data_IF_865686032707
#
_entry.id   IF_865686032707
#
_cell.length_a   1.000
_cell.length_b   1.000
_cell.length_c   1.000
_cell.angle_alpha   90.00
_cell.angle_beta   90.00
_cell.angle_gamma   90.00
#
_symmetry.space_group_name_H-M   'P 1'
#
loop_
_entity.id
_entity.type
_entity.pdbx_description
1 polymer ?
#
# COMPACT_ATOMS: atom_id res chain seq x y z
N UNK A 1 -11.25 -5.41 14.51
CA UNK A 1 -11.07 -5.85 12.94
C UNK A 1 -11.16 -7.94 13.81
N UNK A 2 -11.90 -8.78 13.28
CA UNK A 2 -11.85 -10.01 13.85
C UNK A 2 -10.33 -10.47 13.30
N UNK A 3 -10.60 -11.91 13.93
CA UNK A 3 -8.93 -12.66 13.68
C UNK A 3 -9.13 -13.16 11.93
N UNK A 4 -10.47 -13.79 11.44
CA UNK A 4 -10.61 -14.38 10.24
C UNK A 4 -10.49 -13.38 9.27
N UNK A 5 -11.01 -12.28 9.83
CA UNK A 5 -10.50 -10.61 8.87
C UNK A 5 -8.74 -10.46 8.48
N UNK A 6 -8.52 -10.79 9.42
CA UNK A 6 -6.77 -9.87 9.28
C UNK A 6 -6.42 -10.95 8.57
N UNK A 7 -6.26 -12.56 9.12
CA UNK A 7 -5.57 -13.81 8.56
C UNK A 7 -6.21 -14.05 7.17
N UNK A 8 -7.39 -13.63 6.57
CA UNK A 8 -7.87 -13.48 4.67
C UNK A 8 -6.58 -12.01 4.56
N UNK A 9 -6.67 -10.87 4.85
CA UNK A 9 -6.26 -9.59 4.51
C UNK A 9 -4.82 -10.03 4.16
N UNK A 10 -4.02 -10.76 5.59
CA UNK A 10 -3.21 -10.49 5.57
C UNK A 10 -2.37 -11.73 4.22
N UNK A 11 -3.08 -13.30 4.06
CA UNK A 11 -3.28 -13.74 3.20
C UNK A 11 -2.97 -13.37 1.62
N UNK A 12 -4.17 -12.16 1.42
CA UNK A 12 -4.59 -11.99 0.22
C UNK A 12 -3.29 -10.92 -0.26
N UNK A 13 -2.89 -10.09 0.79
CA UNK A 13 -1.68 -9.30 0.73
C UNK A 13 -0.36 -9.70 0.29
N UNK A 14 0.19 -10.41 0.99
CA UNK A 14 0.95 -11.67 0.53
C UNK A 14 1.42 -12.11 -0.53
N UNK A 15 -0.02 -12.87 -1.66
CA UNK A 15 -0.06 -13.00 -2.48
C UNK A 15 0.37 -11.90 -3.47
N UNK A 16 -0.85 -10.94 -3.42
CA UNK A 16 -0.55 -9.43 -4.42
C UNK A 16 0.99 -9.12 -4.66
N UNK A 17 1.33 -8.83 -3.08
CA UNK A 17 2.66 -8.03 -2.98
C UNK A 17 3.81 -9.60 -3.47
N UNK A 18 3.62 -10.15 -3.74
CA UNK A 18 4.99 -11.47 -3.71
C UNK A 18 5.26 -11.23 -2.77
N UNK A 19 5.04 -10.85 -0.99
CA UNK A 19 5.61 -10.54 -0.26
C UNK A 19 5.14 -12.05 0.83
N UNK A 20 6.15 -13.03 1.11
CA UNK A 20 5.77 -13.94 2.08
C UNK A 20 5.20 -13.56 4.04
N UNK A 21 5.84 -12.74 4.00
CA UNK A 21 6.09 -12.52 5.41
C UNK A 21 4.93 -11.46 6.01
N UNK A 22 4.07 -10.77 4.81
CA UNK A 22 2.96 -9.61 5.26
C UNK A 22 1.82 -10.40 6.61
N UNK A 23 1.77 -9.95 7.70
CA UNK A 23 0.33 -10.03 8.48
C UNK A 23 -0.20 -8.91 8.68
N UNK A 24 -1.38 -9.26 8.65
CA UNK A 24 -2.32 -8.21 9.26
C UNK A 24 -3.05 -7.97 10.95
N UNK A 25 -2.68 -7.26 11.97
CA UNK A 25 -2.97 -7.50 13.06
C UNK A 25 -4.03 -6.06 13.56
N UNK A 26 -5.58 -6.53 14.05
CA UNK A 26 -6.19 -5.76 14.57
C UNK A 26 -5.71 -4.51 15.69
N UNK A 27 -5.73 -3.43 15.30
CA UNK A 27 -5.68 -2.20 16.24
C UNK A 27 -6.56 -2.09 16.51
N UNK A 28 -8.33 -1.88 16.37
CA UNK A 28 -9.52 -1.53 16.73
C UNK A 28 -10.26 -2.50 16.30
N UNK A 29 -11.61 -1.37 16.20
CA UNK A 29 -12.94 -1.98 15.51
C UNK A 29 -12.90 -2.76 14.01
N UNK A 30 -12.26 -1.05 13.73
CA UNK A 30 -12.19 -1.08 11.57
C UNK A 30 -11.14 -1.15 11.34
N UNK A 31 -9.90 -1.07 12.19
CA UNK A 31 -8.75 -0.67 12.02
C UNK A 31 -7.60 -1.33 12.32
N UNK A 32 -6.55 -1.96 11.69
CA UNK A 32 -5.48 -2.80 11.59
C UNK A 32 -4.04 -2.51 11.13
N UNK A 33 -3.52 -3.16 11.57
CA UNK A 33 -1.66 -2.54 10.85
C UNK A 33 -1.11 -3.89 10.50
N UNK A 34 -0.95 -3.58 9.24
CA UNK A 34 0.04 -4.20 7.90
C UNK A 34 1.74 -3.75 8.65
N UNK A 35 2.04 -5.13 8.62
CA UNK A 35 3.25 -5.73 9.50
C UNK A 35 3.79 -6.88 8.40
N UNK A 36 5.05 -6.51 8.18
CA UNK A 36 6.29 -7.00 7.26
C UNK A 36 7.30 -7.79 7.89
N UNK A 37 7.48 -8.50 7.97
CA UNK A 37 8.48 -9.44 9.16
C UNK A 37 8.31 -8.77 10.28
N UNK A 38 7.19 -8.79 10.79
CA UNK A 38 6.48 -8.53 12.02
C UNK A 38 6.99 -6.68 12.69
N UNK A 39 7.13 -6.19 11.47
CA UNK A 39 7.16 -4.73 11.72
C UNK A 39 6.18 -4.03 10.83
N UNK A 40 5.41 -2.95 11.49
CA UNK A 40 4.54 -2.10 10.96
C UNK A 40 5.04 -1.38 10.05
N UNK A 41 4.47 -1.37 8.87
CA UNK A 41 4.36 -0.67 7.64
C UNK A 41 3.56 0.02 6.40
N UNK A 42 2.38 -0.27 6.92
CA UNK A 42 1.30 0.87 7.08
C UNK A 42 -0.07 0.59 8.00
N UNK A 43 -0.92 1.41 7.50
CA UNK A 43 -2.53 1.14 8.27
C UNK A 43 -3.80 0.96 7.80
N UNK A 44 -4.30 0.38 7.79
CA UNK A 44 -5.32 -0.27 7.00
C UNK A 44 -6.73 0.06 8.18
N UNK A 45 -7.49 0.22 7.24
CA UNK A 45 -8.85 1.16 7.38
C UNK A 45 -10.12 0.06 6.80
N UNK A 46 -10.89 -0.43 7.41
CA UNK A 46 -12.27 -0.97 7.08
C UNK A 46 -13.18 -0.30 6.72
N UNK A 47 -14.12 -0.04 5.42
CA UNK A 47 -14.58 0.78 5.23
C UNK A 47 -16.37 0.18 4.65
N UNK A 48 -17.58 -0.27 5.26
CA UNK A 48 -18.78 -0.54 5.16
C UNK A 48 -19.38 0.89 4.17
N UNK A 49 -19.92 0.45 3.10
CA UNK A 49 -20.56 1.80 2.58
C UNK A 49 -21.62 1.38 1.97
N UNK A 50 -22.86 1.49 2.07
CA UNK A 50 -24.03 0.45 1.73
C UNK A 50 -23.75 -1.08 1.25
N UNK A 51 -23.49 -1.72 1.87
CA UNK A 51 -23.39 -2.60 2.46
C UNK A 51 -22.07 -3.65 1.29
N UNK A 52 -21.22 -2.41 0.70
CA UNK A 52 -19.95 -3.27 0.19
C UNK A 52 -19.34 -2.56 1.72
N UNK A 53 -18.43 -3.57 1.47
CA UNK A 53 -17.26 -3.53 2.50
C UNK A 53 -15.60 -3.75 1.92
N UNK A 54 -14.72 -2.61 1.73
CA UNK A 54 -13.53 -2.27 1.17
C UNK A 54 -12.76 -2.55 2.68
N UNK A 55 -11.18 -2.23 2.18
CA UNK A 55 -9.95 -1.88 3.08
C UNK A 55 -9.56 -0.79 2.27
N UNK A 56 -9.00 0.21 3.30
CA UNK A 56 -8.19 0.80 2.52
C UNK A 56 -7.23 0.90 3.41
N UNK A 57 -5.54 0.87 2.47
CA UNK A 57 -4.77 0.52 2.90
C UNK A 57 -3.66 2.01 2.46
N UNK A 58 -3.23 2.67 3.79
CA UNK A 58 -2.03 4.03 3.85
C UNK A 58 -0.77 3.37 4.19
N UNK A 59 0.80 4.06 2.99
CA UNK A 59 1.74 3.91 3.64
C UNK A 59 2.45 5.11 3.50
N UNK A 60 3.09 5.52 4.56
CA UNK A 60 3.82 6.89 4.42
C UNK A 60 5.37 6.54 3.71
N UNK A 61 5.81 7.60 2.62
CA UNK A 61 7.21 7.63 2.20
C UNK A 61 7.69 8.76 2.80
N UNK A 62 8.46 8.62 3.18
CA UNK A 62 9.30 10.24 3.21
C UNK A 62 9.68 10.42 1.94
N UNK A 63 9.79 11.63 2.31
CA UNK A 63 10.47 12.56 0.75
C UNK A 63 12.20 12.69 1.02
N UNK A 64 12.51 12.65 0.06
CA UNK A 64 14.28 12.79 0.26
C UNK A 64 14.73 14.02 1.36
N UNK A 65 15.97 14.09 1.98
CA UNK A 65 15.89 15.25 2.78
C UNK A 65 16.15 16.33 1.85
N UNK A 66 15.84 17.91 2.17
CA UNK A 66 15.92 18.55 1.19
C UNK A 66 14.81 19.00 0.21
N UNK A 67 13.77 18.06 0.11
CA UNK A 67 12.62 18.03 -1.29
C UNK A 67 11.78 18.75 -0.27
N UNK A 68 11.20 19.63 -1.66
CA UNK A 68 10.16 20.48 -1.05
C UNK A 68 8.87 19.51 -1.17
N UNK A 69 8.32 20.06 -0.09
CA UNK A 69 6.50 19.32 -0.02
C UNK A 69 5.90 18.77 -1.38
N UNK A 70 5.60 19.46 -2.24
CA UNK A 70 4.84 19.68 -3.00
C UNK A 70 5.48 19.58 -4.81
N UNK A 71 6.76 19.10 -4.14
CA UNK A 71 7.62 18.66 -5.90
C UNK A 71 6.96 17.02 -6.68
N UNK A 72 7.18 17.38 -7.76
CA UNK A 72 6.60 16.45 -8.11
C UNK A 72 7.30 15.47 -8.19
N UNK A 73 6.69 13.98 -8.44
CA UNK A 73 7.15 12.78 -8.76
C UNK A 73 7.94 12.65 -9.80
N UNK A 74 9.15 12.71 -9.96
CA UNK A 74 9.98 12.77 -11.39
C UNK A 74 10.67 11.43 -11.40
N UNK A 75 11.68 11.28 -12.67
CA UNK A 75 11.86 9.72 -12.97
C UNK A 75 13.07 9.59 -11.40
N UNK A 76 13.65 10.26 -11.30
CA UNK A 76 14.79 10.43 -10.09
C UNK A 76 13.83 9.39 -8.64
N UNK A 77 12.68 10.49 -8.35
CA UNK A 77 12.21 9.90 -7.44
C UNK A 77 11.25 8.77 -7.14
N UNK A 78 10.54 8.68 -8.75
CA UNK A 78 9.83 7.38 -8.81
C UNK A 78 10.83 5.69 -8.84
N UNK A 79 12.02 6.13 -9.21
CA UNK A 79 13.15 6.01 -8.83
C UNK A 79 13.54 5.02 -7.72
N UNK A 80 13.68 6.09 -6.40
CA UNK A 80 13.78 6.03 -5.36
C UNK A 80 12.63 5.60 -4.52
N UNK A 81 11.11 5.93 -4.62
CA UNK A 81 9.98 4.89 -4.37
C UNK A 81 9.72 3.88 -4.61
N UNK A 82 10.74 3.38 -5.72
CA UNK A 82 10.53 1.63 -6.33
C UNK A 82 11.68 1.09 -5.24
N UNK A 83 12.58 1.23 -5.02
CA UNK A 83 13.76 0.91 -3.52
C UNK A 83 12.85 0.64 -2.86
N UNK A 84 12.32 2.30 -2.11
CA UNK A 84 11.80 1.75 -0.75
C UNK A 84 10.90 1.40 -0.56
N UNK A 85 10.12 0.92 -1.41
CA UNK A 85 8.80 0.20 -1.63
C UNK A 85 9.39 -1.35 -1.83
N UNK A 86 10.21 -1.39 -2.38
CA UNK A 86 10.61 -2.85 -2.35
C UNK A 86 10.89 -3.73 -0.98
N UNK A 87 11.59 -2.81 -0.56
CA UNK A 87 12.58 -2.74 0.61
C UNK A 87 11.47 -2.76 2.35
N UNK A 88 10.61 -1.84 2.11
CA UNK A 88 9.55 -2.16 2.93
C UNK A 88 8.41 -3.13 3.06
N UNK A 89 8.46 -3.06 1.22
CA UNK A 89 6.83 -4.48 1.26
C UNK A 89 7.36 -5.97 1.53
N UNK A 90 8.91 -5.74 1.43
CA UNK A 90 9.52 -7.34 0.79
C UNK A 90 9.01 -7.57 -0.72
N UNK A 91 8.63 -6.36 -1.42
CA UNK A 91 8.19 -6.81 -2.93
C UNK A 91 9.35 -6.63 -3.94
N UNK A 92 9.85 -7.79 -4.26
CA UNK A 92 11.02 -8.06 -5.69
C UNK A 92 10.45 -7.25 -6.78
N UNK A 93 9.51 -7.68 -6.95
CA UNK A 93 8.46 -7.24 -8.39
C UNK A 93 8.02 -6.25 -8.63
N UNK A 94 8.08 -5.31 -7.63
CA UNK A 94 7.05 -4.02 -7.58
C UNK A 94 7.83 -2.81 -8.58
N UNK A 95 7.33 -2.74 -9.54
CA UNK A 95 7.52 -1.12 -10.46
C UNK A 95 6.51 0.00 -9.35
N UNK A 96 7.17 1.23 -9.66
CA UNK A 96 6.77 2.70 -9.81
C UNK A 96 6.67 3.15 -11.12
N UNK A 97 5.50 3.30 -11.56
CA UNK A 97 5.27 3.74 -13.10
C UNK A 97 4.45 5.00 -13.32
N UNK A 98 5.13 6.30 -14.60
CA UNK A 98 4.92 6.89 -14.22
C UNK A 98 2.64 6.97 -14.81
N UNK A 99 2.30 8.56 -14.18
CA UNK A 99 0.78 8.37 -15.15
C UNK A 99 0.73 9.66 -16.12
N UNK A 100 0.24 9.12 -16.78
CA UNK A 100 -0.02 9.93 -18.08
C UNK A 100 -0.29 11.13 -17.34
N UNK A 101 0.00 13.12 -17.63
CA UNK A 101 -0.07 13.75 -17.44
C UNK A 101 -0.62 14.28 -16.22
N UNK A 102 0.09 13.43 -14.71
CA UNK A 102 -0.10 13.71 -13.64
C UNK A 102 1.59 13.31 -13.05
N UNK A 103 1.66 14.33 -12.31
CA UNK A 103 3.62 14.94 -12.02
C UNK A 103 3.17 14.63 -10.44
N UNK A 104 2.02 14.61 -9.81
CA UNK A 104 2.04 14.42 -8.37
C UNK A 104 1.50 13.37 -8.25
N UNK A 105 1.70 12.44 -8.79
CA UNK A 105 1.61 11.08 -8.57
C UNK A 105 2.10 9.70 -9.64
N UNK A 106 1.82 8.90 -9.23
CA UNK A 106 2.23 7.60 -9.46
C UNK A 106 1.82 6.23 -9.41
N UNK A 107 2.31 5.55 -10.61
CA UNK A 107 0.91 3.96 -10.46
C UNK A 107 2.04 3.07 -9.63
N UNK A 108 1.99 2.21 -8.79
CA UNK A 108 2.55 0.89 -7.80
C UNK A 108 1.66 -0.26 -9.18
N UNK A 109 3.11 -1.42 -9.60
CA UNK A 109 2.30 -2.47 -9.80
C UNK A 109 3.56 -3.68 -9.39
N UNK A 110 2.79 -4.70 -9.43
CA UNK A 110 3.58 -6.00 -8.53
C UNK A 110 3.33 -7.04 -9.98
N UNK A 111 4.10 -7.56 -10.63
CA UNK A 111 3.88 -8.48 -11.50
C UNK A 111 2.84 -8.04 -12.56
N UNK A 112 3.26 -7.02 -13.03
CA UNK A 112 2.04 -6.24 -13.95
C UNK A 112 0.86 -6.19 -13.49
N UNK A 113 0.65 -6.43 -12.63
CA UNK A 113 -1.08 -5.65 -12.18
C UNK A 113 -1.07 -4.39 -11.14
N UNK A 114 -1.61 -3.76 -11.24
CA UNK A 114 -1.70 -2.51 -10.76
C UNK A 114 -2.33 -2.43 -9.21
N UNK A 115 -1.59 -2.28 -7.93
CA UNK A 115 -2.17 -2.33 -6.30
C UNK A 115 -2.41 -1.00 -6.02
N UNK A 116 -1.76 -0.02 -6.33
CA UNK A 116 -1.91 1.16 -5.95
C UNK A 116 -1.35 2.13 -6.43
N UNK A 117 -2.13 3.52 -5.91
CA UNK A 117 -1.08 4.65 -6.31
C UNK A 117 -0.38 5.59 -5.10
N UNK A 118 0.49 6.14 -5.81
CA UNK A 118 1.51 7.01 -4.42
C UNK A 118 0.91 8.26 -5.21
N UNK A 119 0.98 9.37 -3.97
CA UNK A 119 0.04 10.41 -4.24
C UNK A 119 1.19 11.53 -3.38
N UNK A 120 1.45 12.73 -3.77
CA UNK A 120 2.42 13.45 -3.03
C UNK A 120 1.54 14.27 -1.81
N UNK A 121 2.08 14.44 -0.42
CA UNK A 121 0.88 14.41 0.79
C UNK A 121 1.77 15.84 1.13
N UNK A 122 1.23 16.74 1.80
CA UNK A 122 1.71 17.89 2.45
C UNK A 122 2.22 17.63 4.27
N UNK A 123 1.60 16.98 4.22
CA UNK A 123 2.08 16.37 5.96
C UNK A 123 3.10 14.69 5.87
N UNK A 124 2.92 14.48 4.89
CA UNK A 124 3.55 12.74 5.00
C UNK A 124 4.75 12.70 3.81
N UNK A 125 4.90 13.68 3.23
CA UNK A 125 5.39 13.93 2.21
C UNK A 125 4.91 12.95 0.67
N UNK A 126 4.74 11.73 0.72
CA UNK A 126 4.10 10.58 -0.16
C UNK A 126 3.17 9.51 0.14
N UNK A 127 2.14 9.42 0.30
CA UNK A 127 1.13 8.47 0.71
C UNK A 127 1.16 6.99 -0.60
N UNK A 128 1.15 5.63 -0.41
CA UNK A 128 0.65 5.32 -1.22
C UNK A 128 -0.57 4.45 -0.60
N UNK A 129 -1.32 4.57 -1.54
CA UNK A 129 -2.97 4.11 -1.22
C UNK A 129 -2.96 2.73 -1.45
N UNK A 130 -3.54 1.63 -1.14
CA UNK A 130 -4.35 0.12 -1.69
C UNK A 130 -5.84 0.22 -1.34
N UNK A 131 -6.30 -0.34 -2.13
CA UNK A 131 -7.93 -0.66 -1.91
C UNK A 131 -8.16 -1.91 -2.11
N UNK A 132 -8.77 -3.07 -1.14
CA UNK A 132 -8.49 -4.15 -1.14
C UNK A 132 -10.49 -4.51 -1.08
N UNK A 133 -11.21 -5.09 -2.04
CA UNK A 133 -12.60 -5.28 -1.98
C UNK A 133 -12.56 -6.45 -1.40
N UNK A 134 -13.93 -6.46 -0.34
CA UNK A 134 -14.37 -7.64 0.10
C UNK A 134 -14.19 -8.98 -0.50
N UNK A 135 -14.78 -8.98 -1.77
CA UNK A 135 -15.58 -10.00 -2.60
C UNK A 135 -14.13 -10.42 -3.27
N UNK A 136 -13.32 -9.30 -3.14
CA UNK A 136 -11.91 -10.31 -3.58
C UNK A 136 -10.88 -11.33 -2.61
N UNK A 137 -11.42 -11.06 -1.25
CA UNK A 137 -11.11 -12.05 -0.32
C UNK A 137 -11.22 -13.46 -0.54
N UNK A 138 -12.61 -13.55 -1.09
CA UNK A 138 -13.20 -14.89 -0.81
C UNK A 138 -13.11 -15.68 -2.36
N UNK A 139 -12.29 -15.08 -2.94
CA UNK A 139 -11.03 -15.99 -3.76
C UNK A 139 -9.91 -16.94 -3.34
N UNK A 140 -9.94 -16.47 -2.12
CA UNK A 140 -8.67 -16.96 -1.43
C UNK A 140 -8.13 -18.14 -0.98
N UNK A 141 -9.40 -19.17 -1.18
CA UNK A 141 -9.33 -20.45 -0.50
C UNK A 141 -8.21 -21.45 -1.20
#
# INVERSE_FOLDING_TARGET
>A
MNAAECTRLGAYLSKLLGSPTVSVVSSGSEEADVLVDGRKVADLLRDEDEGELSYAISLSVPRAAGAKKNAPIDDAERARLQTALRQLLHAADLDVRARPRKTDSAEVYVHDEFVGTVSVDEDEGQVLTMTVLDIDLDDEE
#
